data_IF_773427496970
#
_entry.id   IF_773427496970
#
_cell.length_a   1.000
_cell.length_b   1.000
_cell.length_c   1.000
_cell.angle_alpha   90.00
_cell.angle_beta   90.00
_cell.angle_gamma   90.00
#
_symmetry.space_group_name_H-M   'P 1'
#
loop_
_entity.id
_entity.type
_entity.pdbx_description
1 polymer ?
#
# COMPACT_ATOMS: atom_id res chain seq x y z
N UNK A 1 11.60 12.50 -23.43
CA UNK A 1 9.84 12.05 -23.58
C UNK A 1 9.45 11.02 -22.38
N UNK A 2 9.24 11.74 -21.44
CA UNK A 2 8.90 11.07 -20.22
C UNK A 2 7.45 10.74 -20.24
N UNK A 3 7.33 9.27 -20.31
CA UNK A 3 5.89 8.02 -20.27
C UNK A 3 5.55 8.47 -18.77
N UNK A 4 4.43 8.84 -18.63
CA UNK A 4 3.50 9.43 -17.57
C UNK A 4 3.11 7.87 -17.20
N UNK A 5 3.54 7.26 -16.47
CA UNK A 5 3.52 5.86 -15.50
C UNK A 5 2.59 6.20 -14.55
N UNK A 6 1.19 5.95 -15.12
CA UNK A 6 0.39 5.74 -14.42
C UNK A 6 -0.24 4.85 -14.13
N UNK A 7 0.06 3.72 -12.71
CA UNK A 7 -0.09 3.02 -12.39
C UNK A 7 -0.75 2.49 -11.47
N UNK A 8 -1.41 1.99 -10.68
CA UNK A 8 -2.55 1.34 -9.64
C UNK A 8 -2.46 0.30 -9.25
N UNK A 9 -2.91 -0.01 -8.04
CA UNK A 9 -2.88 -1.64 -7.57
C UNK A 9 -3.45 -1.35 -6.13
N UNK A 10 -4.53 -2.24 -5.72
CA UNK A 10 -5.01 -2.63 -4.41
C UNK A 10 -3.68 -3.34 -3.86
N UNK A 11 -3.37 -2.84 -2.73
CA UNK A 11 -2.73 -3.31 -1.23
C UNK A 11 -3.10 -2.82 -0.46
N UNK A 12 -2.15 -3.67 1.15
CA UNK A 12 -2.49 -3.57 2.15
C UNK A 12 -1.52 -3.51 2.76
N UNK A 13 -1.57 -1.88 3.13
CA UNK A 13 -0.73 -1.77 4.29
C UNK A 13 -0.14 -2.68 5.32
N UNK A 14 0.89 -3.40 5.84
CA UNK A 14 1.00 -4.56 6.90
C UNK A 14 2.13 -3.51 7.93
N UNK A 15 0.75 -4.26 8.73
CA UNK A 15 1.05 -3.31 10.61
C UNK A 15 1.02 -4.62 11.43
N UNK A 16 2.01 -5.72 11.28
CA UNK A 16 2.18 -6.52 12.18
C UNK A 16 1.07 -7.71 11.74
N UNK A 17 -0.10 -8.18 12.89
CA UNK A 17 -0.95 -8.67 12.79
C UNK A 17 -2.40 -8.48 12.09
N UNK A 18 -2.07 -6.88 11.78
CA UNK A 18 -3.48 -5.74 11.24
C UNK A 18 -3.19 -5.04 9.76
N UNK A 19 -4.16 -4.91 9.31
CA UNK A 19 -4.08 -4.69 7.78
C UNK A 19 -5.05 -3.61 7.41
N UNK A 20 -4.32 -2.80 6.53
CA UNK A 20 -5.46 -1.78 6.10
C UNK A 20 -5.29 -1.41 4.35
N UNK A 21 -6.59 -1.58 3.84
CA UNK A 21 -7.01 -2.18 2.71
C UNK A 21 -6.65 -0.61 1.95
N UNK A 22 -6.08 -0.88 0.95
CA UNK A 22 -5.84 0.78 0.31
C UNK A 22 -5.51 0.59 -1.53
N UNK A 23 -5.39 1.81 -1.99
CA UNK A 23 -4.94 1.66 -3.42
C UNK A 23 -3.48 2.52 -3.04
N UNK A 24 -2.07 1.96 -3.72
CA UNK A 24 -0.91 2.24 -4.22
C UNK A 24 -1.25 2.87 -5.32
N UNK A 25 -0.90 4.18 -5.99
CA UNK A 25 -1.01 4.87 -7.03
C UNK A 25 0.21 5.64 -7.55
N UNK A 26 0.84 5.47 -8.47
CA UNK A 26 2.03 6.40 -9.33
C UNK A 26 1.13 7.02 -10.15
N UNK A 27 1.34 8.45 -10.17
CA UNK A 27 0.40 9.47 -10.86
C UNK A 27 1.44 10.60 -11.34
N UNK A 28 1.55 10.71 -12.34
CA UNK A 28 2.58 12.18 -12.91
C UNK A 28 3.35 12.01 -11.80
N UNK A 29 4.35 10.90 -12.23
CA UNK A 29 5.58 11.28 -10.86
C UNK A 29 5.56 11.50 -8.88
N UNK A 30 3.85 11.17 -9.09
CA UNK A 30 3.88 11.03 -7.52
C UNK A 30 3.27 9.61 -6.86
N UNK A 31 3.43 9.51 -6.03
CA UNK A 31 3.06 8.23 -5.19
C UNK A 31 2.56 8.86 -4.25
N UNK A 32 1.24 8.06 -4.04
CA UNK A 32 0.16 7.71 -3.24
C UNK A 32 -0.46 7.06 -2.40
N UNK A 33 -0.75 6.24 -1.52
CA UNK A 33 -1.55 5.71 -1.30
C UNK A 33 -2.80 6.01 -0.66
N UNK A 34 -4.01 5.53 -0.95
CA UNK A 34 -5.47 6.16 -0.55
C UNK A 34 -6.25 4.97 0.10
N UNK A 35 -6.57 4.78 1.13
CA UNK A 35 -7.42 4.50 2.18
C UNK A 35 -8.56 3.72 1.59
N UNK A 36 -9.04 2.66 1.20
CA UNK A 36 -10.26 2.48 0.90
C UNK A 36 -10.97 1.65 1.98
N UNK A 37 -10.40 1.32 3.20
CA UNK A 37 -11.16 1.15 4.03
C UNK A 37 -11.04 0.74 5.95
N UNK A 38 -11.43 0.28 6.54
CA UNK A 38 -10.73 -0.04 7.96
C UNK A 38 -10.27 -0.98 7.97
N UNK A 39 -10.17 -2.32 7.13
CA UNK A 39 -9.83 -3.37 7.17
C UNK A 39 -10.21 -4.42 8.87
N UNK A 40 -8.91 -4.67 9.57
CA UNK A 40 -9.11 -5.20 10.65
C UNK A 40 -7.67 -3.94 11.39
N UNK A 41 -7.83 -2.75 11.00
CA UNK A 41 -6.89 -2.27 12.14
C UNK A 41 -7.48 -1.53 13.60
N UNK A 42 -9.03 -1.23 13.35
CA UNK A 42 -9.67 -0.68 14.66
C UNK A 42 -8.74 0.43 15.34
N UNK A 43 -9.66 1.63 15.53
CA UNK A 43 -9.23 2.96 16.32
C UNK A 43 -7.57 2.83 17.03
N UNK A 44 -7.57 1.93 17.78
CA UNK A 44 -5.79 1.94 18.07
C UNK A 44 -4.60 1.65 17.44
N UNK A 45 -5.46 1.48 16.00
CA UNK A 45 -4.52 0.69 15.17
C UNK A 45 -4.24 1.87 14.27
N UNK A 46 -5.76 2.55 13.82
CA UNK A 46 -5.39 3.76 13.43
C UNK A 46 -4.81 5.18 14.11
N UNK A 47 -5.05 5.53 15.27
CA UNK A 47 -3.89 6.01 16.18
C UNK A 47 -2.16 6.23 16.29
N UNK A 48 -2.11 4.88 15.99
CA UNK A 48 -0.73 4.69 16.32
C UNK A 48 -0.39 4.85 14.16
N UNK A 49 -0.56 4.28 13.61
CA UNK A 49 -0.62 4.77 12.04
C UNK A 49 -0.43 6.34 12.09
N UNK A 50 -1.39 7.25 12.61
CA UNK A 50 -1.39 8.73 12.63
C UNK A 50 -0.35 9.03 12.96
N UNK A 51 0.39 8.89 14.51
CA UNK A 51 1.17 9.19 15.34
C UNK A 51 2.51 9.06 14.40
N UNK A 52 2.57 7.40 13.52
CA UNK A 52 3.95 7.68 13.02
C UNK A 52 4.33 8.25 11.35
N UNK A 53 2.68 8.25 10.55
CA UNK A 53 2.96 8.92 9.31
C UNK A 53 2.49 10.38 9.15
N UNK A 54 2.63 10.85 10.50
CA UNK A 54 1.69 12.61 10.82
C UNK A 54 0.10 12.88 9.94
N UNK A 55 -0.47 11.59 9.57
CA UNK A 55 -1.67 12.04 9.19
C UNK A 55 -2.35 11.71 10.06
N UNK A 56 -3.08 13.05 10.35
CA UNK A 56 -4.12 12.94 11.47
C UNK A 56 -5.38 12.67 10.79
N UNK A 57 -6.09 12.29 11.72
CA UNK A 57 -7.99 11.91 11.57
C UNK A 57 -8.21 10.99 10.45
N UNK A 58 -7.19 10.60 9.83
CA UNK A 58 -7.45 9.26 9.29
C UNK A 58 -8.50 8.16 9.77
N UNK A 59 -8.74 7.69 10.88
CA UNK A 59 -9.23 6.63 11.15
C UNK A 59 -11.40 7.34 11.13
N UNK A 60 -10.99 8.67 11.77
CA UNK A 60 -12.48 9.30 11.76
C UNK A 60 -12.78 9.37 10.43
N UNK A 61 -12.19 9.96 9.44
CA UNK A 61 -12.04 10.02 7.86
C UNK A 61 -12.58 8.66 7.57
N UNK A 62 -12.14 7.60 7.46
CA UNK A 62 -12.38 6.28 7.34
C UNK A 62 -13.56 5.80 7.68
N UNK A 63 -14.21 6.07 9.02
CA UNK A 63 -15.19 5.86 9.45
C UNK A 63 -16.50 6.77 9.03
N UNK A 64 -16.42 7.86 8.77
CA UNK A 64 -17.08 9.00 8.16
C UNK A 64 -17.63 7.78 6.15
N UNK A 65 -16.81 7.14 5.94
CA UNK A 65 -16.84 6.04 4.93
C UNK A 65 -16.34 7.29 3.91
N UNK A 66 -14.99 8.37 4.17
CA UNK A 66 -14.18 9.06 3.53
C UNK A 66 -13.00 7.85 2.88
N UNK A 67 -12.31 8.02 1.64
CA UNK A 67 -11.13 7.58 1.34
C UNK A 67 -9.92 8.36 1.56
N UNK A 68 -9.78 8.78 2.57
CA UNK A 68 -8.19 9.75 2.64
C UNK A 68 -7.20 8.96 1.75
N UNK A 69 -6.11 10.16 1.52
CA UNK A 69 -4.77 9.94 1.19
C UNK A 69 -3.83 9.89 2.55
N UNK A 70 -3.03 8.74 3.14
CA UNK A 70 -2.26 8.49 3.81
C UNK A 70 -0.81 9.21 3.41
N UNK A 71 -0.88 9.20 2.41
CA UNK A 71 0.74 9.88 2.05
C UNK A 71 0.46 10.66 0.25
N UNK A 72 0.79 11.19 -0.11
CA UNK A 72 0.88 11.94 -1.31
C UNK A 72 2.50 12.94 -1.48
N UNK A 73 2.84 12.54 -2.52
CA UNK A 73 4.56 13.03 -2.60
C UNK A 73 5.02 12.34 -3.93
N UNK A 74 6.06 13.68 -4.46
CA UNK A 74 6.92 13.10 -5.67
C UNK A 74 7.67 12.32 -5.78
N UNK A 75 7.82 11.00 -6.50
CA UNK A 75 8.78 9.74 -6.38
C UNK A 75 10.27 9.93 -6.02
N UNK A 76 10.53 11.47 -5.89
CA UNK A 76 12.04 11.38 -5.65
C UNK A 76 12.42 11.55 -4.01
N UNK A 77 11.27 11.89 -3.25
CA UNK A 77 10.95 12.04 -1.93
C UNK A 77 10.96 10.54 -0.48
N UNK A 78 11.04 9.73 -1.92
CA UNK A 78 11.09 8.12 -1.67
C UNK A 78 12.44 7.75 -1.38
N UNK A 79 12.57 7.87 0.11
CA UNK A 79 13.65 7.55 0.71
C UNK A 79 14.59 5.91 0.03
N UNK A 80 14.16 4.91 0.35
CA UNK A 80 14.45 4.04 0.11
C UNK A 80 13.38 3.40 0.00
N UNK A 81 13.66 2.21 -1.19
CA UNK A 81 12.55 1.01 -2.27
C UNK A 81 12.99 -0.35 -1.87
N UNK A 82 12.46 -1.21 -1.15
CA UNK A 82 12.88 -2.77 -0.82
C UNK A 82 11.84 -3.73 -1.59
N UNK A 83 12.55 -4.88 -2.32
CA UNK A 83 11.28 -6.15 -2.43
C UNK A 83 12.06 -6.89 -1.78
N UNK A 84 11.32 -7.31 -0.45
CA UNK A 84 11.76 -8.29 0.39
C UNK A 84 11.47 -10.02 -1.08
N UNK A 85 12.55 -10.55 -0.73
CA UNK A 85 12.52 -12.19 -1.43
C UNK A 85 11.32 -12.99 -0.90
N UNK A 86 10.92 -13.12 0.45
CA UNK A 86 10.10 -13.69 1.11
C UNK A 86 8.69 -12.61 0.99
N UNK A 87 8.50 -12.20 0.44
CA UNK A 87 6.99 -11.63 -0.14
C UNK A 87 6.73 -12.11 -1.62
N UNK A 88 8.25 -13.40 -1.90
CA UNK A 88 7.91 -13.68 -3.37
C UNK A 88 7.46 -12.65 -4.48
N UNK A 89 8.15 -11.59 -4.65
CA UNK A 89 7.66 -10.11 -5.37
C UNK A 89 6.42 -10.13 -5.13
N UNK A 90 5.60 -10.49 -4.38
CA UNK A 90 4.38 -9.72 -3.90
C UNK A 90 3.97 -8.81 -3.07
N UNK A 91 5.16 -7.91 -2.79
CA UNK A 91 4.97 -7.02 -1.66
C UNK A 91 5.96 -5.93 -1.93
N UNK A 92 5.91 -5.52 -0.98
CA UNK A 92 6.73 -3.74 -1.53
C UNK A 92 7.27 -2.84 0.45
N UNK A 93 8.50 -2.77 0.14
CA UNK A 93 8.43 -1.73 1.59
C UNK A 93 9.31 -0.15 0.81
N UNK A 94 8.85 0.60 1.36
CA UNK A 94 8.69 2.36 1.20
C UNK A 94 9.44 2.39 2.34
N UNK A 95 10.57 3.37 2.56
CA UNK A 95 10.74 4.49 3.51
C UNK A 95 10.19 6.02 3.03
N UNK A 96 9.90 6.62 3.86
CA UNK A 96 8.94 8.16 3.71
C UNK A 96 9.48 8.82 4.63
N UNK A 97 10.04 9.87 4.26
CA UNK A 97 10.30 10.59 5.70
C UNK A 97 10.64 9.90 7.02
N UNK A 98 11.94 8.91 6.92
CA UNK A 98 12.06 8.39 8.15
C UNK A 98 11.03 7.14 8.38
N UNK A 99 9.99 6.79 7.94
CA UNK A 99 8.70 6.19 8.23
C UNK A 99 8.57 4.90 6.73
N UNK A 100 8.66 3.82 7.70
CA UNK A 100 8.52 2.40 6.32
C UNK A 100 7.47 2.02 6.58
N UNK A 101 6.65 2.21 5.36
CA UNK A 101 5.58 1.05 5.37
C UNK A 101 6.16 -0.24 4.44
N UNK A 102 5.03 -1.08 4.90
CA UNK A 102 5.37 -2.67 4.34
C UNK A 102 4.10 -2.88 3.06
N UNK A 103 3.87 -2.91 2.23
CA UNK A 103 2.68 -3.32 1.50
C UNK A 103 2.83 -4.90 0.65
N UNK A 104 1.52 -5.09 1.21
CA UNK A 104 1.20 -6.65 0.71
C UNK A 104 0.52 -6.42 -0.85
N UNK A 105 0.99 -6.87 -2.09
CA UNK A 105 -0.45 -6.99 -2.86
C UNK A 105 -1.62 -8.02 -2.77
N UNK A 106 -1.27 -9.16 -2.09
CA UNK A 106 -2.05 -9.96 -1.69
C UNK A 106 -2.75 -9.46 -0.93
N UNK A 107 -4.36 -9.87 -0.57
CA UNK A 107 -5.39 -9.74 0.71
C UNK A 107 -4.94 -10.94 1.29
N UNK A 108 -4.62 -10.08 2.64
CA UNK A 108 -4.05 -10.78 3.62
C UNK A 108 -5.10 -11.70 4.33
N UNK A 109 -5.15 -13.14 4.65
CA UNK A 109 -6.24 -13.80 5.15
C UNK A 109 -6.98 -13.67 6.35
N UNK A 110 -6.67 -12.71 7.24
CA UNK A 110 -6.91 -11.83 8.16
C UNK A 110 -7.57 -10.46 8.20
N UNK A 111 -8.13 -10.12 6.93
CA UNK A 111 -8.50 -8.85 6.45
C UNK A 111 -9.93 -9.67 6.59
N UNK A 112 -10.92 -9.56 7.03
CA UNK A 112 -12.50 -9.50 7.00
C UNK A 112 -12.51 -8.84 5.95
N UNK A 113 -13.92 -9.07 4.53
CA UNK A 113 -14.26 -8.12 3.70
C UNK A 113 -13.01 -8.22 2.35
N UNK A 114 -14.09 -8.49 1.42
CA UNK A 114 -14.39 -9.03 0.12
C UNK A 114 -13.49 -10.75 -0.18
N UNK A 115 -14.42 -11.36 -0.73
CA UNK A 115 -14.27 -12.85 -1.68
C UNK A 115 -14.30 -13.76 -0.26
N UNK A 116 -15.49 -14.76 -0.36
CA UNK A 116 -15.71 -16.30 -0.34
C UNK A 116 -14.55 -16.59 -0.86
N UNK A 117 -14.31 -17.68 -0.85
CA UNK A 117 -13.38 -18.68 -1.32
C UNK A 117 -12.94 -18.82 -2.57
N UNK A 118 -11.48 -18.35 -3.24
CA UNK A 118 -11.27 -18.49 -4.27
C UNK A 118 -9.65 -18.49 -4.86
N UNK A 119 -9.39 -19.28 -5.38
CA UNK A 119 -8.04 -19.40 -5.65
C UNK A 119 -7.10 -18.88 -4.78
N UNK A 120 -6.22 -19.61 -4.11
CA UNK A 120 -4.83 -19.23 -3.37
C UNK A 120 -3.92 -18.92 -4.48
N UNK A 121 -3.47 -19.98 -5.60
CA UNK A 121 -2.45 -19.80 -6.66
C UNK A 121 -2.88 -18.29 -7.62
N UNK A 122 -3.83 -18.49 -8.13
CA UNK A 122 -4.61 -17.09 -8.76
C UNK A 122 -4.25 -15.66 -8.19
N UNK A 123 -4.41 -15.77 -6.64
CA UNK A 123 -3.64 -14.81 -5.53
C UNK A 123 -2.49 -14.12 -5.67
N UNK A 124 -1.96 -15.16 -5.53
CA UNK A 124 -0.07 -15.23 -5.23
C UNK A 124 0.61 -14.72 -7.10
N UNK A 125 -0.15 -15.28 -8.14
CA UNK A 125 0.40 -15.07 -9.25
C UNK A 125 -0.17 -13.38 -9.44
N UNK A 126 -1.02 -13.09 -9.47
CA UNK A 126 -1.43 -11.50 -9.69
C UNK A 126 -0.24 -10.87 -8.65
N UNK A 127 -0.36 -10.94 -6.91
CA UNK A 127 0.27 -10.19 -6.59
C UNK A 127 1.64 -10.30 -7.03
N UNK A 128 2.40 -11.26 -7.71
CA UNK A 128 3.61 -11.29 -8.11
C UNK A 128 3.64 -10.40 -9.27
N UNK A 129 2.81 -10.41 -10.30
CA UNK A 129 2.72 -9.44 -11.23
C UNK A 129 2.97 -7.94 -11.18
N UNK A 130 1.83 -7.74 -9.97
CA UNK A 130 1.68 -6.32 -9.09
C UNK A 130 2.92 -5.77 -8.69
N UNK A 131 3.81 -6.54 -7.90
CA UNK A 131 5.14 -5.81 -7.44
C UNK A 131 6.51 -6.44 -8.56
N UNK A 132 6.58 -7.01 -9.05
CA UNK A 132 6.85 -7.02 -10.71
C UNK A 132 6.66 -6.16 -11.50
N UNK A 133 5.54 -5.28 -11.33
CA UNK A 133 5.72 -3.95 -12.28
C UNK A 133 5.77 -2.45 -11.62
N UNK A 134 5.61 -2.61 -9.98
CA UNK A 134 6.27 -1.93 -9.41
C UNK A 134 7.73 -1.71 -9.23
N UNK A 135 8.15 -2.61 -9.18
CA UNK A 135 9.98 -2.67 -9.59
C UNK A 135 10.24 -2.37 -10.61
N UNK A 136 9.74 -2.62 -12.19
CA UNK A 136 9.65 -1.66 -12.89
C UNK A 136 9.66 0.00 -13.18
N UNK A 137 8.55 0.13 -12.54
CA UNK A 137 8.19 1.58 -12.33
C UNK A 137 9.16 2.21 -11.80
N UNK A 138 9.98 1.74 -10.21
CA UNK A 138 10.73 2.30 -9.55
C UNK A 138 12.26 2.46 -10.48
N UNK A 139 12.30 1.26 -11.06
CA UNK A 139 13.43 0.85 -11.84
C UNK A 139 13.73 2.12 -12.84
N UNK A 140 12.77 2.20 -13.48
CA UNK A 140 12.63 3.74 -14.70
C UNK A 140 12.75 4.92 -14.17
N UNK A 141 12.33 5.21 -12.89
CA UNK A 141 12.10 6.55 -12.16
C UNK A 141 13.05 6.67 -11.63
N UNK A 142 14.45 6.34 -11.49
CA UNK A 142 15.38 6.72 -10.86
C UNK A 142 16.64 6.86 -11.62
#
# INVERSE_FOLDING_TARGET
MTRRNNFSTKAWLLLGNRNLPGELRLSSGRLSFCVLGEGNLGRRGFEKLEARSGCAELGALVERGARPLLFELPLSEVERVHFPWYYFSGGLKLTIAGVQYRFGFDQPSNSRGVNEGGDLFGSIARARRAGKAWKAVFEEGS
#
